data_IF_163445480212
#
_entry.id   IF_163445480212
#
_cell.length_a   1.000
_cell.length_b   1.000
_cell.length_c   1.000
_cell.angle_alpha   90.00
_cell.angle_beta   90.00
_cell.angle_gamma   90.00
#
_symmetry.space_group_name_H-M   'P 1'
#
loop_
_entity.id
_entity.type
_entity.pdbx_description
1 polymer ?
#
# COMPACT_ATOMS: atom_id res chain seq x y z
N UNK A 1 18.23 -51.60 -0.03
CA UNK A 1 18.11 -51.75 -1.49
C UNK A 1 17.02 -50.54 -2.02
N UNK A 2 17.54 -49.08 -2.53
CA UNK A 2 18.63 -49.24 -3.52
C UNK A 2 17.61 -49.58 -4.77
N UNK A 3 16.62 -47.88 -5.24
CA UNK A 3 16.58 -47.52 -6.47
C UNK A 3 16.39 -46.14 -6.38
N UNK A 4 17.18 -45.14 -6.73
CA UNK A 4 17.40 -44.51 -7.13
C UNK A 4 16.67 -42.97 -7.39
N UNK A 5 16.80 -42.12 -6.83
CA UNK A 5 18.21 -40.67 -7.00
C UNK A 5 19.12 -41.42 -7.98
N UNK A 6 18.62 -40.49 -9.28
CA UNK A 6 18.81 -40.69 -10.45
C UNK A 6 18.11 -39.11 -11.18
N UNK A 7 18.88 -37.88 -11.90
CA UNK A 7 18.72 -37.10 -12.43
C UNK A 7 18.35 -36.12 -11.73
N UNK A 8 18.65 -35.39 -11.04
CA UNK A 8 19.34 -33.90 -10.98
C UNK A 8 20.76 -34.25 -11.88
N UNK A 9 20.49 -33.66 -13.47
CA UNK A 9 21.91 -33.52 -14.51
C UNK A 9 20.94 -32.75 -15.61
N UNK A 10 20.82 -31.95 -16.46
CA UNK A 10 21.02 -31.51 -17.74
C UNK A 10 21.06 -30.20 -17.59
N UNK A 11 21.20 -29.41 -17.31
CA UNK A 11 21.37 -28.15 -18.55
C UNK A 11 22.68 -28.55 -19.51
N UNK A 12 21.46 -28.61 -20.47
CA UNK A 12 22.48 -27.59 -21.77
C UNK A 12 22.08 -27.77 -22.94
N UNK A 13 21.94 -26.56 -23.79
CA UNK A 13 21.38 -26.07 -25.14
C UNK A 13 20.37 -26.06 -25.71
N UNK A 14 19.64 -25.16 -26.11
CA UNK A 14 18.54 -24.81 -26.98
C UNK A 14 19.06 -25.70 -28.31
N UNK A 15 18.93 -25.52 -29.88
CA UNK A 15 18.21 -24.76 -30.70
C UNK A 15 17.09 -25.22 -31.69
N UNK A 16 16.10 -24.21 -31.51
CA UNK A 16 15.28 -23.87 -32.48
C UNK A 16 14.94 -22.59 -32.46
N UNK A 17 14.87 -21.58 -33.56
CA UNK A 17 14.63 -20.63 -34.08
C UNK A 17 13.52 -20.77 -34.89
N UNK A 18 12.70 -19.86 -34.53
CA UNK A 18 11.98 -19.62 -36.21
C UNK A 18 11.90 -18.00 -35.36
N UNK A 19 12.60 -16.93 -35.89
CA UNK A 19 12.17 -15.31 -35.94
C UNK A 19 11.50 -15.13 -37.51
N UNK A 20 10.06 -14.69 -37.11
CA UNK A 20 9.52 -13.63 -38.36
C UNK A 20 10.14 -12.25 -38.68
N UNK A 21 10.82 -12.47 -39.45
CA UNK A 21 11.22 -10.79 -39.52
C UNK A 21 10.15 -10.19 -40.34
N UNK A 22 9.56 -9.12 -40.70
CA UNK A 22 9.51 -7.84 -41.11
C UNK A 22 9.92 -6.61 -41.31
N UNK A 23 10.91 -6.35 -42.48
CA UNK A 23 11.89 -5.29 -42.50
C UNK A 23 10.61 -4.50 -43.23
N UNK A 24 11.12 -2.97 -43.57
CA UNK A 24 10.84 -1.69 -44.42
C UNK A 24 10.05 -0.56 -43.60
N UNK A 25 11.02 0.68 -43.22
CA UNK A 25 12.01 0.82 -44.39
C UNK A 25 11.94 2.39 -43.89
N UNK A 26 13.10 2.64 -43.92
CA UNK A 26 13.38 4.09 -43.60
C UNK A 26 12.77 4.96 -44.80
N UNK A 27 12.21 6.15 -44.75
CA UNK A 27 12.49 6.90 -46.30
C UNK A 27 11.75 8.19 -45.53
N UNK A 28 12.31 9.58 -45.58
CA UNK A 28 12.60 10.52 -44.91
C UNK A 28 11.56 11.38 -46.54
N UNK A 29 10.30 11.70 -46.18
CA UNK A 29 9.47 12.89 -47.52
C UNK A 29 9.09 13.80 -46.35
N UNK A 30 9.31 15.22 -46.80
CA UNK A 30 8.69 16.44 -45.88
C UNK A 30 8.06 16.83 -47.25
N UNK A 31 7.28 17.67 -45.94
CA UNK A 31 6.31 19.10 -46.53
C UNK A 31 4.79 18.76 -46.95
N UNK A 32 4.01 19.15 -47.16
CA UNK A 32 3.24 19.63 -46.04
C UNK A 32 1.55 20.11 -46.47
N UNK A 33 0.75 21.15 -45.92
CA UNK A 33 -1.03 20.65 -45.97
C UNK A 33 -1.42 20.87 -44.80
N UNK A 34 -1.41 22.22 -43.91
CA UNK A 34 -2.92 22.78 -44.15
C UNK A 34 -4.20 22.85 -43.44
N UNK A 35 -4.34 23.37 -42.28
CA UNK A 35 -5.41 23.60 -41.57
C UNK A 35 -6.61 22.68 -41.40
N UNK A 36 -5.92 22.44 -39.74
CA UNK A 36 -7.77 22.22 -39.36
C UNK A 36 -7.34 22.52 -37.68
N UNK A 37 -7.75 23.57 -37.15
CA UNK A 37 -8.31 24.19 -35.99
C UNK A 37 -9.26 23.38 -34.77
N UNK A 38 -8.59 22.76 -34.07
CA UNK A 38 -9.03 21.96 -32.59
C UNK A 38 -8.04 21.75 -31.46
N UNK A 39 -8.03 22.49 -30.08
CA UNK A 39 -7.61 22.71 -28.91
C UNK A 39 -6.82 23.32 -28.73
N UNK A 40 -6.25 24.00 -28.73
CA UNK A 40 -5.19 24.68 -27.42
C UNK A 40 -5.64 24.81 -26.10
N UNK A 41 -5.95 24.01 -25.47
CA UNK A 41 -6.47 24.02 -23.73
C UNK A 41 -5.09 24.08 -23.31
N UNK A 42 -4.97 25.41 -22.70
CA UNK A 42 -4.11 25.97 -22.31
C UNK A 42 -3.07 24.20 -21.39
N UNK A 43 -2.13 23.80 -21.60
CA UNK A 43 -1.94 22.85 -20.02
C UNK A 43 -0.56 23.53 -19.98
N UNK A 44 -0.49 23.44 -18.64
CA UNK A 44 0.94 23.63 -17.80
C UNK A 44 0.97 22.45 -17.28
N UNK A 45 1.45 21.81 -17.88
CA UNK A 45 2.38 20.67 -17.35
C UNK A 45 3.81 21.56 -16.54
N UNK A 46 5.21 20.93 -15.85
CA UNK A 46 4.66 20.40 -14.98
C UNK A 46 5.48 20.96 -13.21
N UNK A 47 4.49 21.14 -12.04
CA UNK A 47 4.76 21.34 -11.02
C UNK A 47 5.87 20.46 -10.12
N UNK A 48 7.03 20.15 -10.67
CA UNK A 48 8.21 19.19 -10.03
C UNK A 48 8.06 20.22 -8.52
N UNK A 49 7.14 19.71 -6.97
CA UNK A 49 7.41 20.70 -5.93
C UNK A 49 8.02 19.22 -5.14
N UNK A 50 9.14 19.11 -5.27
CA UNK A 50 9.84 18.42 -3.92
C UNK A 50 10.07 19.23 -2.94
N UNK A 51 9.23 19.47 -2.49
CA UNK A 51 8.73 19.82 -0.83
C UNK A 51 9.33 19.40 0.04
N UNK A 52 10.32 19.28 0.57
CA UNK A 52 10.92 18.45 1.64
C UNK A 52 9.83 18.93 2.48
N UNK A 53 8.63 18.08 3.49
CA UNK A 53 8.02 18.54 4.37
C UNK A 53 8.83 18.34 5.71
N UNK A 54 8.97 20.20 5.66
CA UNK A 54 9.47 20.42 6.87
C UNK A 54 8.63 20.04 8.12
N UNK A 55 8.67 19.22 9.39
CA UNK A 55 7.52 18.96 10.34
C UNK A 55 6.69 20.30 10.57
N UNK A 56 5.12 20.35 9.95
CA UNK A 56 4.37 21.44 10.07
C UNK A 56 3.78 21.23 11.64
N UNK A 57 4.39 21.71 12.50
CA UNK A 57 3.74 22.44 13.51
C UNK A 57 2.56 23.06 13.14
N UNK A 58 1.59 22.30 13.43
CA UNK A 58 0.33 22.73 12.79
C UNK A 58 -0.65 23.75 13.88
N UNK A 59 0.24 24.83 14.15
CA UNK A 59 -0.42 26.20 15.01
C UNK A 59 -1.35 26.51 14.24
N UNK A 60 -1.86 26.39 13.54
CA UNK A 60 -3.23 26.89 12.85
C UNK A 60 -4.06 26.28 13.82
N UNK A 61 -5.42 26.87 14.70
CA UNK A 61 -6.59 26.95 14.76
C UNK A 61 -7.11 25.45 13.80
N UNK A 62 -7.59 24.12 14.16
CA UNK A 62 -8.58 23.15 13.19
C UNK A 62 -9.84 24.10 12.67
N UNK A 63 -9.89 24.24 11.95
CA UNK A 63 -10.81 24.00 11.09
C UNK A 63 -12.66 23.66 11.34
N UNK A 64 -13.57 24.14 11.39
CA UNK A 64 -14.81 22.89 11.79
C UNK A 64 -14.62 21.52 10.65
N UNK A 65 -14.28 22.09 9.29
CA UNK A 65 -14.48 21.07 8.54
C UNK A 65 -12.83 20.18 8.86
N UNK A 66 -11.90 20.39 9.25
CA UNK A 66 -10.63 19.74 9.60
C UNK A 66 -11.58 18.78 11.00
N UNK A 67 -12.28 19.43 11.94
CA UNK A 67 -12.78 18.35 12.91
C UNK A 67 -13.65 17.26 12.55
N UNK A 68 -14.51 18.01 11.36
CA UNK A 68 -15.78 16.65 10.89
C UNK A 68 -15.12 15.78 10.05
N UNK A 69 -13.88 16.08 9.70
CA UNK A 69 -13.28 14.99 9.02
C UNK A 69 -12.07 14.34 9.36
N UNK A 70 -11.87 14.18 10.97
CA UNK A 70 -11.00 13.70 12.10
C UNK A 70 -12.08 12.65 12.53
N UNK A 71 -13.33 13.27 12.70
CA UNK A 71 -14.17 12.14 12.91
C UNK A 71 -14.29 11.58 12.26
N UNK A 72 -14.67 11.60 10.95
CA UNK A 72 -14.59 10.42 10.07
C UNK A 72 -13.35 9.46 10.03
N UNK A 73 -12.31 10.29 10.05
CA UNK A 73 -10.77 9.29 10.03
C UNK A 73 -11.21 8.21 11.36
N UNK A 74 -11.59 9.01 12.51
CA UNK A 74 -11.65 8.03 13.45
C UNK A 74 -12.76 6.80 13.54
N UNK A 75 -13.95 7.17 12.90
CA UNK A 75 -14.55 6.02 13.01
C UNK A 75 -13.56 5.18 12.03
N UNK A 76 -13.42 5.44 10.76
CA UNK A 76 -12.42 4.70 9.95
C UNK A 76 -11.58 3.62 10.91
N UNK A 77 -10.77 4.51 11.53
CA UNK A 77 -9.43 3.51 12.26
C UNK A 77 -9.76 2.66 13.51
N UNK A 78 -11.24 3.06 13.82
CA UNK A 78 -11.71 2.20 15.08
C UNK A 78 -11.94 0.79 14.28
N UNK A 79 -13.16 1.25 13.10
CA UNK A 79 -13.39 -0.08 12.12
C UNK A 79 -12.17 -0.87 11.70
N UNK A 80 -11.07 -0.31 11.28
CA UNK A 80 -9.82 -0.97 10.53
C UNK A 80 -9.54 -1.73 11.84
N UNK A 81 -9.38 -1.53 12.99
CA UNK A 81 -8.48 -1.79 14.24
C UNK A 81 -9.16 -3.07 14.69
N UNK A 82 -10.60 -3.04 14.38
CA UNK A 82 -11.74 -3.92 14.93
C UNK A 82 -11.09 -4.98 14.13
N UNK A 83 -11.29 -5.10 12.55
CA UNK A 83 -10.99 -6.11 11.45
C UNK A 83 -9.84 -6.55 11.30
N UNK A 84 -8.40 -5.64 11.90
CA UNK A 84 -7.33 -6.10 12.23
C UNK A 84 -7.12 -6.92 13.09
N UNK A 85 -7.76 -6.59 14.44
CA UNK A 85 -7.82 -7.71 15.61
C UNK A 85 -8.54 -9.08 15.28
N UNK A 86 -9.51 -8.82 14.63
CA UNK A 86 -9.88 -10.16 14.33
C UNK A 86 -9.35 -10.91 13.09
N UNK A 87 -8.72 -10.61 12.25
CA UNK A 87 -7.82 -11.14 11.39
C UNK A 87 -6.45 -11.90 11.94
N UNK A 88 -6.16 -10.97 13.11
CA UNK A 88 -4.86 -11.70 14.42
C UNK A 88 -5.20 -12.79 14.84
N UNK A 89 -6.93 -12.83 15.37
CA UNK A 89 -7.45 -13.76 16.34
C UNK A 89 -7.51 -15.15 15.24
N UNK A 90 -8.12 -14.62 14.10
CA UNK A 90 -8.10 -16.10 13.17
C UNK A 90 -6.32 -16.86 12.80
N UNK A 91 -5.79 -15.82 12.68
CA UNK A 91 -4.16 -16.14 12.30
C UNK A 91 -3.64 -16.70 13.37
N UNK A 92 -3.79 -16.40 14.30
CA UNK A 92 -3.25 -16.72 15.37
C UNK A 92 -4.03 -18.21 16.13
N UNK A 93 -4.89 -18.63 15.32
CA UNK A 93 -5.74 -19.53 15.96
C UNK A 93 -5.35 -20.85 14.80
N UNK A 94 -5.36 -20.11 13.62
CA UNK A 94 -4.70 -21.22 12.12
C UNK A 94 -3.21 -21.93 12.73
N UNK A 95 -2.09 -20.56 13.57
CA UNK A 95 -1.00 -21.23 13.57
C UNK A 95 -0.67 -21.76 14.92
N UNK A 96 -1.66 -21.48 15.75
CA UNK A 96 -1.71 -22.80 16.73
C UNK A 96 -1.88 -24.28 16.09
N UNK A 97 -3.16 -24.26 16.11
CA UNK A 97 -3.67 -25.61 15.38
C UNK A 97 -2.73 -26.60 14.28
N UNK A 98 -1.70 -25.30 13.86
CA UNK A 98 -0.30 -26.36 13.15
C UNK A 98 0.23 -26.66 13.77
N UNK A 99 0.71 -25.99 14.88
CA UNK A 99 1.91 -26.39 15.78
C UNK A 99 1.40 -27.43 16.15
N UNK A 100 0.31 -27.57 17.25
CA UNK A 100 -0.04 -29.20 17.72
C UNK A 100 0.19 -29.62 16.95
N UNK A 101 -0.68 -29.74 15.92
CA UNK A 101 -0.33 -30.91 14.77
C UNK A 101 1.38 -30.90 14.21
N UNK A 102 1.94 -30.42 14.40
CA UNK A 102 3.34 -30.87 13.74
C UNK A 102 4.08 -31.01 15.13
N UNK A 103 3.75 -30.55 16.57
CA UNK A 103 4.67 -31.43 17.29
C UNK A 103 6.15 -30.88 17.56
N UNK A 104 6.44 -29.96 16.74
CA UNK A 104 7.16 -28.74 16.53
C UNK A 104 7.26 -27.85 18.27
N UNK A 105 7.53 -27.96 18.75
CA UNK A 105 7.25 -27.24 20.16
C UNK A 105 7.69 -25.93 20.34
N UNK A 106 9.02 -25.71 19.35
CA UNK A 106 9.65 -24.12 19.00
C UNK A 106 9.63 -23.61 17.79
N UNK A 107 7.69 -23.65 16.88
CA UNK A 107 8.22 -23.18 16.07
C UNK A 107 7.67 -21.73 15.82
N UNK A 108 9.05 -20.92 15.13
CA UNK A 108 8.72 -19.72 15.35
C UNK A 108 7.09 -18.64 14.99
N UNK A 109 7.22 -17.29 15.39
CA UNK A 109 5.77 -16.60 15.23
C UNK A 109 5.89 -16.58 14.11
N UNK A 110 4.76 -16.44 12.57
CA UNK A 110 4.59 -16.74 11.36
C UNK A 110 5.05 -14.88 10.74
N UNK A 111 5.98 -14.77 10.04
CA UNK A 111 6.05 -13.14 10.01
C UNK A 111 4.72 -12.73 9.36
N UNK A 112 3.98 -13.23 8.87
CA UNK A 112 2.61 -12.59 8.64
C UNK A 112 2.06 -12.18 9.84
N UNK A 113 1.79 -12.63 11.06
CA UNK A 113 1.44 -12.82 12.30
C UNK A 113 2.16 -11.91 13.28
N UNK A 114 3.53 -11.14 12.96
CA UNK A 114 4.05 -9.95 13.22
C UNK A 114 4.03 -8.65 12.40
N UNK A 115 3.62 -8.83 11.15
CA UNK A 115 3.77 -7.80 10.38
C UNK A 115 1.78 -7.46 10.92
N UNK A 116 1.04 -8.49 10.85
CA UNK A 116 -0.43 -7.77 11.39
C UNK A 116 -0.33 -7.39 12.81
N UNK A 117 0.27 -7.61 13.65
CA UNK A 117 0.59 -6.81 14.98
C UNK A 117 1.38 -5.56 15.30
N UNK A 118 2.26 -5.69 14.19
CA UNK A 118 2.72 -4.13 13.47
C UNK A 118 1.81 -3.18 13.07
N UNK A 119 0.45 -3.51 12.56
CA UNK A 119 -0.30 -2.58 12.03
C UNK A 119 -1.19 -2.76 12.98
N UNK A 120 -1.61 -3.31 13.41
CA UNK A 120 -2.34 -3.33 14.77
C UNK A 120 -2.08 -1.79 15.71
N UNK A 121 -0.92 -2.10 15.83
CA UNK A 121 -0.01 -1.02 16.79
C UNK A 121 0.36 0.52 15.95
N UNK A 122 0.11 0.73 14.84
CA UNK A 122 0.32 2.06 13.64
C UNK A 122 -1.07 2.26 13.53
N UNK A 123 -2.04 1.94 13.51
CA UNK A 123 -3.81 2.12 13.34
C UNK A 123 -4.04 2.33 14.79
N UNK A 124 -3.45 2.05 15.88
CA UNK A 124 -3.46 2.18 17.42
C UNK A 124 -3.00 3.60 17.88
N UNK A 125 -1.90 3.89 17.15
CA UNK A 125 -0.53 5.11 17.23
C UNK A 125 -1.35 5.83 16.57
N UNK A 126 -1.88 5.51 15.12
CA UNK A 126 -2.35 6.90 14.18
C UNK A 126 -4.07 7.53 15.08
N UNK A 127 -4.75 6.76 15.46
CA UNK A 127 -5.36 7.28 16.39
C UNK A 127 -5.13 7.54 17.83
N UNK A 128 -4.23 7.58 18.20
CA UNK A 128 -3.80 8.53 19.33
C UNK A 128 -3.39 9.82 18.81
N UNK A 129 -2.79 9.96 17.74
CA UNK A 129 -2.44 11.14 17.10
C UNK A 129 -3.78 11.91 17.19
N UNK A 130 -4.51 11.35 15.99
CA UNK A 130 -5.57 12.10 15.44
C UNK A 130 -6.53 12.63 16.80
N UNK A 131 -7.22 11.77 17.75
CA UNK A 131 -7.39 12.14 19.16
C UNK A 131 -6.84 13.18 19.49
N UNK A 132 -5.10 13.64 19.80
CA UNK A 132 -4.17 13.96 20.56
C UNK A 132 -4.27 15.71 19.82
N UNK A 133 -4.41 15.32 18.59
CA UNK A 133 -4.84 16.87 17.86
C UNK A 133 -5.89 17.70 17.52
N UNK A 134 -7.10 16.79 17.96
CA UNK A 134 -8.22 17.32 17.73
C UNK A 134 -9.29 17.61 18.73
N UNK A 135 -8.67 17.17 19.79
CA UNK A 135 -8.96 16.72 21.08
C UNK A 135 -10.92 17.43 21.20
N UNK A 136 -11.41 15.96 21.88
CA UNK A 136 -12.56 16.06 21.66
C UNK A 136 -13.62 16.96 23.16
N UNK A 137 -12.56 17.09 23.42
CA UNK A 137 -12.92 18.02 25.03
C UNK A 137 -13.75 19.59 24.89
N UNK A 138 -14.73 19.10 24.24
CA UNK A 138 -15.45 20.45 23.40
C UNK A 138 -16.86 20.08 23.10
N UNK A 139 -17.15 19.07 24.15
CA UNK A 139 -18.81 18.95 24.46
C UNK A 139 -19.28 19.77 25.26
N UNK A 140 -18.92 20.74 24.81
CA UNK A 140 -19.36 22.17 26.12
C UNK A 140 -19.66 22.95 24.86
N UNK A 141 -20.87 22.79 24.62
CA UNK A 141 -22.15 23.20 24.41
C UNK A 141 -22.43 24.61 25.65
N UNK A 142 -21.56 25.34 25.61
CA UNK A 142 -22.11 26.59 26.23
C UNK A 142 -22.74 27.47 25.28
N UNK A 143 -23.75 27.04 24.99
CA UNK A 143 -25.36 28.05 25.17
C UNK A 143 -24.82 29.82 26.40
N UNK A 144 -25.01 30.49 25.16
CA UNK A 144 -24.64 31.60 25.74
C UNK A 144 -25.96 32.11 25.45
#
# INVERSE_FOLDING_TARGET
MKLALDRLRDVLHDPHVTLISREFGSGNVSAPAVGADVTAVFNPLPRTASRAAAPAECSRPAHSADVAQSRLFEDILLDEIAELRDLVAATELRWRRLRERSRVAEAPVPEALVRLYARVAEAERLLVQLRSRFGYEGDSLRVI
#
